data_IF_443881466405
#
_entry.id   IF_443881466405
#
_cell.length_a   1.000
_cell.length_b   1.000
_cell.length_c   1.000
_cell.angle_alpha   90.00
_cell.angle_beta   90.00
_cell.angle_gamma   90.00
#
_symmetry.space_group_name_H-M   'P 1'
#
loop_
_entity.id
_entity.type
_entity.pdbx_description
1 polymer ?
#
# COMPACT_ATOMS: atom_id res chain seq x y z
N UNK A 1 8.76 8.16 7.74
CA UNK A 1 8.95 6.46 7.87
C UNK A 1 9.79 6.30 6.30
N UNK A 2 10.78 5.72 6.64
CA UNK A 2 11.17 5.09 5.39
C UNK A 2 10.92 4.41 4.50
N UNK A 3 10.31 4.84 2.86
CA UNK A 3 9.89 3.95 1.71
C UNK A 3 9.76 2.83 1.63
N UNK A 4 11.77 2.31 2.16
CA UNK A 4 12.02 0.57 2.33
C UNK A 4 10.67 0.32 3.42
N UNK A 5 10.71 0.71 4.54
CA UNK A 5 9.89 -0.09 5.41
C UNK A 5 8.67 -0.42 5.22
N UNK A 6 7.54 0.79 4.17
CA UNK A 6 6.37 0.62 4.22
C UNK A 6 6.29 -0.47 2.82
N UNK A 7 6.87 -0.80 1.91
CA UNK A 7 7.30 -1.54 0.95
C UNK A 7 7.19 -3.04 1.61
N UNK A 8 8.28 -2.80 2.81
CA UNK A 8 8.60 -4.44 3.43
C UNK A 8 7.04 -4.42 4.12
N UNK A 9 6.62 -3.73 5.13
CA UNK A 9 5.34 -4.40 5.55
C UNK A 9 4.26 -4.30 4.38
N UNK A 10 3.88 -3.71 3.32
CA UNK A 10 3.61 -4.06 2.28
C UNK A 10 3.19 -5.59 1.73
N UNK A 11 4.64 -6.25 1.62
CA UNK A 11 4.42 -7.63 1.25
C UNK A 11 4.33 -8.62 2.42
N UNK A 12 4.81 -8.37 3.31
CA UNK A 12 4.91 -8.99 4.61
C UNK A 12 3.47 -9.26 5.40
N UNK A 13 2.88 -8.22 5.24
CA UNK A 13 1.84 -7.81 5.92
C UNK A 13 0.72 -6.37 4.93
N UNK A 14 0.40 -7.17 4.15
CA UNK A 14 -0.13 -5.99 2.78
C UNK A 14 -1.71 -5.41 3.30
N UNK A 15 -1.94 -5.39 4.56
CA UNK A 15 -3.13 -4.69 4.88
C UNK A 15 -2.11 -3.00 6.12
N UNK A 16 -1.32 -3.56 6.46
CA UNK A 16 -0.43 -2.52 7.41
C UNK A 16 0.37 -1.77 6.56
N UNK A 17 1.11 -2.76 5.47
CA UNK A 17 1.62 -1.65 4.68
C UNK A 17 1.18 -0.35 3.94
N UNK A 18 -0.34 -0.74 3.56
CA UNK A 18 -1.12 0.05 2.59
C UNK A 18 -1.76 1.13 3.59
N UNK A 19 -1.96 0.78 5.15
CA UNK A 19 -2.64 1.50 5.71
C UNK A 19 -1.96 2.57 6.59
N UNK A 20 -0.22 2.67 6.62
CA UNK A 20 1.31 3.34 6.93
C UNK A 20 0.94 4.67 5.99
N UNK A 21 0.46 3.87 5.02
CA UNK A 21 0.38 4.53 3.57
C UNK A 21 -0.66 5.26 3.20
N UNK A 22 -1.89 5.32 3.04
CA UNK A 22 -2.87 5.68 3.22
C UNK A 22 -3.90 5.88 4.53
N UNK A 23 -3.92 5.49 4.65
CA UNK A 23 -4.43 5.57 6.47
C UNK A 23 -5.98 4.97 6.30
N UNK A 24 -6.95 4.73 6.74
CA UNK A 24 -8.18 4.17 6.57
C UNK A 24 -8.68 4.83 5.54
N UNK A 25 -8.50 4.33 4.42
CA UNK A 25 -8.66 4.64 3.28
C UNK A 25 -9.57 3.35 1.89
N UNK A 26 -10.21 3.43 0.81
CA UNK A 26 -10.33 2.66 0.01
C UNK A 26 -9.79 1.24 -0.08
N UNK A 27 -8.25 2.06 -0.47
CA UNK A 27 -6.96 1.32 -0.63
C UNK A 27 -6.98 0.26 0.59
N UNK A 28 -6.97 0.49 1.60
CA UNK A 28 -7.01 -0.08 2.61
C UNK A 28 -7.71 -1.25 2.73
N UNK A 29 -8.93 -0.74 2.60
CA UNK A 29 -10.21 -1.89 2.61
C UNK A 29 -10.40 -3.07 0.97
N UNK A 30 -9.84 -2.95 -0.02
CA UNK A 30 -9.21 -3.28 -1.01
C UNK A 30 -8.02 -4.15 -0.26
N UNK A 31 -7.50 -3.75 0.20
CA UNK A 31 -6.22 -4.60 0.57
C UNK A 31 -6.47 -6.04 1.51
N UNK A 32 -7.60 -5.10 2.43
CA UNK A 32 -8.17 -6.39 3.73
C UNK A 32 -8.60 -7.52 2.88
N UNK A 33 -9.37 -6.95 1.85
CA UNK A 33 -10.54 -8.02 0.79
C UNK A 33 -9.33 -8.69 -0.05
N UNK A 34 -8.48 -8.15 -0.68
CA UNK A 34 -7.27 -9.35 -1.56
C UNK A 34 -6.43 -9.76 -0.71
N UNK A 35 -6.56 -9.42 0.34
CA UNK A 35 -5.63 -10.35 1.46
C UNK A 35 -6.02 -11.94 2.19
N UNK A 36 -7.79 -11.60 2.35
CA UNK A 36 -8.48 -12.72 2.12
C UNK A 36 -8.87 -13.51 1.14
N UNK A 37 -8.79 -12.99 -0.45
CA UNK A 37 -9.16 -14.03 -1.11
C UNK A 37 -7.19 -14.64 -1.60
N UNK A 38 -6.07 -14.04 -1.12
CA UNK A 38 -4.53 -14.56 -1.45
C UNK A 38 -3.85 -13.66 -0.68
N UNK A 39 -2.74 -13.95 -0.17
CA UNK A 39 -2.35 -12.80 0.52
C UNK A 39 -1.13 -12.09 -1.23
N UNK A 40 -0.81 -13.02 -2.07
CA UNK A 40 -0.13 -12.84 -3.62
C UNK A 40 -1.24 -11.78 -3.90
N UNK A 41 -2.28 -11.54 -4.57
CA UNK A 41 -2.53 -10.43 -5.14
C UNK A 41 -2.95 -9.38 -3.89
N UNK A 42 -2.77 -9.86 -2.74
CA UNK A 42 -3.38 -8.38 -1.81
C UNK A 42 -1.68 -7.28 -1.78
N UNK A 43 -0.41 -8.17 -1.82
CA UNK A 43 1.00 -7.85 -1.83
C UNK A 43 0.94 -7.24 -3.33
N UNK A 44 0.71 -7.74 -4.36
CA UNK A 44 0.78 -6.58 -5.37
C UNK A 44 0.07 -5.23 -5.50
N UNK A 45 -1.43 -5.61 -4.93
CA UNK A 45 -2.15 -4.07 -4.74
C UNK A 45 -1.45 -3.37 -3.79
N UNK A 46 -0.81 -4.08 -2.72
CA UNK A 46 -0.02 -2.83 -1.58
C UNK A 46 1.28 -1.86 -2.42
N UNK A 47 2.25 -3.14 -3.04
CA UNK A 47 3.60 -2.54 -3.75
C UNK A 47 2.78 -1.41 -4.54
N UNK A 48 1.85 -1.50 -4.96
CA UNK A 48 1.65 -0.48 -6.45
C UNK A 48 0.74 0.67 -5.96
N UNK A 49 -0.08 0.39 -4.90
CA UNK A 49 -0.39 1.38 -3.82
C UNK A 49 0.75 2.31 -3.66
N UNK A 50 1.73 1.56 -3.02
CA UNK A 50 2.67 2.65 -2.14
C UNK A 50 3.31 3.65 -3.23
N UNK A 51 3.76 2.58 -4.11
CA UNK A 51 4.38 2.92 -5.63
C UNK A 51 3.57 4.62 -6.01
N UNK A 52 2.48 4.26 -6.27
CA UNK A 52 1.46 5.28 -6.77
C UNK A 52 1.44 6.01 -5.54
N UNK A 53 1.26 6.70 -4.74
CA UNK A 53 1.14 7.38 -3.59
C UNK A 53 2.47 8.30 -3.36
N UNK A 54 3.73 7.39 -3.40
CA UNK A 54 5.01 8.52 -3.60
C UNK A 54 5.16 8.92 -4.89
N UNK A 55 4.47 8.51 -6.09
CA UNK A 55 4.85 9.20 -7.72
C UNK A 55 3.74 10.46 -7.58
N UNK A 56 2.79 10.53 -7.09
CA UNK A 56 1.83 11.54 -6.38
C UNK A 56 2.41 12.83 -5.54
N UNK A 57 3.01 12.10 -4.50
CA UNK A 57 3.92 12.93 -4.00
C UNK A 57 5.38 13.89 -4.20
N UNK A 58 5.65 13.14 -5.42
CA UNK A 58 6.74 13.54 -5.74
C UNK A 58 6.23 14.59 -7.45
N UNK A 59 5.44 14.92 -7.84
CA UNK A 59 4.40 15.90 -8.63
C UNK A 59 4.63 17.19 -8.00
N UNK A 60 5.27 17.92 -9.06
CA UNK A 60 4.98 19.66 -8.11
C UNK A 60 3.83 19.94 -8.15
N UNK A 61 3.19 20.50 -6.76
CA UNK A 61 1.73 21.00 -6.66
C UNK A 61 1.46 22.63 -7.40
N UNK A 62 1.28 22.33 -9.12
CA UNK A 62 0.82 23.18 -9.51
C UNK A 62 -0.47 23.51 -9.12
#
# INVERSE_FOLDING_TARGET
MNKLVRYILGIVLPPVGVFLTYGISPAFFINLALTFLGVLPGSIHAVWAIAKHYEKAALPAD
#
